data_IF_441696735633
#
_entry.id   IF_441696735633
#
_cell.length_a   1.000
_cell.length_b   1.000
_cell.length_c   1.000
_cell.angle_alpha   90.00
_cell.angle_beta   90.00
_cell.angle_gamma   90.00
#
_symmetry.space_group_name_H-M   'P 1'
#
loop_
_entity.id
_entity.type
_entity.pdbx_description
1 polymer ?
#
# COMPACT_ATOMS: atom_id res chain seq x y z
N UNK A 1 -7.25 -27.63 -8.95
CA UNK A 1 -7.60 -26.31 -8.20
C UNK A 1 -6.40 -26.17 -6.69
N UNK A 2 -5.27 -25.72 -6.49
CA UNK A 2 -4.21 -25.55 -5.97
C UNK A 2 -5.30 -24.93 -4.65
N UNK A 3 -4.94 -25.97 -3.43
CA UNK A 3 -5.35 -25.36 -2.04
C UNK A 3 -4.61 -24.44 -1.21
N UNK A 4 -4.57 -23.29 -1.62
CA UNK A 4 -3.33 -22.55 -0.25
C UNK A 4 -4.41 -22.37 0.88
N UNK A 5 -3.44 -23.21 1.59
CA UNK A 5 -3.96 -23.49 2.85
C UNK A 5 -2.98 -22.43 4.20
N UNK A 6 -3.11 -22.07 4.59
CA UNK A 6 -2.30 -20.79 5.91
C UNK A 6 -1.65 -22.23 6.27
N UNK A 7 -0.81 -22.04 7.47
CA UNK A 7 0.08 -23.12 8.32
C UNK A 7 -0.75 -23.00 9.26
N UNK A 8 -1.54 -23.41 9.63
CA UNK A 8 -2.43 -23.07 11.28
C UNK A 8 -1.37 -23.23 12.57
N UNK A 9 -0.76 -23.79 12.81
CA UNK A 9 0.46 -24.05 13.59
C UNK A 9 1.42 -22.48 13.63
N UNK A 10 1.47 -22.06 12.61
CA UNK A 10 2.53 -20.98 12.25
C UNK A 10 1.54 -19.36 12.61
N UNK A 11 -0.10 -20.06 12.13
CA UNK A 11 -0.86 -18.32 12.09
C UNK A 11 -1.00 -18.34 14.07
N UNK A 12 -1.33 -19.58 14.69
CA UNK A 12 -1.90 -19.51 15.98
C UNK A 12 -0.42 -19.10 16.66
N UNK A 13 0.71 -19.72 16.81
CA UNK A 13 2.47 -18.76 17.20
C UNK A 13 1.98 -17.55 17.03
N UNK A 14 2.16 -16.94 15.71
CA UNK A 14 2.28 -15.93 15.52
C UNK A 14 0.52 -15.06 16.43
N UNK A 15 -0.48 -15.34 16.56
CA UNK A 15 -1.57 -14.89 18.00
C UNK A 15 -1.49 -15.12 19.37
N UNK A 16 -0.76 -16.45 19.21
CA UNK A 16 -1.33 -16.50 20.67
C UNK A 16 0.52 -16.65 21.30
N UNK A 17 1.36 -16.68 20.77
CA UNK A 17 2.61 -16.60 21.45
C UNK A 17 3.52 -15.13 21.48
N UNK A 18 3.07 -14.77 20.32
CA UNK A 18 3.55 -13.01 20.00
C UNK A 18 2.20 -12.25 20.20
N UNK A 19 1.16 -12.83 20.76
CA UNK A 19 -0.50 -11.89 21.24
C UNK A 19 -0.45 -10.93 20.24
N UNK A 20 -0.15 -11.40 18.98
CA UNK A 20 -0.65 -10.25 17.48
C UNK A 20 -2.23 -10.75 17.39
N UNK A 21 -2.74 -9.50 17.18
CA UNK A 21 -4.51 -9.99 16.49
C UNK A 21 -4.41 -9.96 15.06
N UNK A 22 -5.52 -10.82 14.95
CA UNK A 22 -5.19 -11.26 13.45
C UNK A 22 -6.84 -11.87 12.89
N UNK A 23 -7.17 -11.64 11.50
CA UNK A 23 -8.28 -11.65 10.95
C UNK A 23 -8.17 -12.40 9.48
N UNK A 24 -9.00 -13.17 8.67
CA UNK A 24 -8.99 -13.47 7.36
C UNK A 24 -8.80 -12.87 6.72
N UNK A 25 -7.90 -13.30 5.79
CA UNK A 25 -7.90 -12.17 4.19
C UNK A 25 -7.82 -12.98 3.61
N UNK A 26 -8.42 -12.57 1.57
CA UNK A 26 -8.31 -13.44 0.53
C UNK A 26 -6.99 -13.50 0.51
N UNK A 27 -6.70 -15.12 -0.18
CA UNK A 27 -5.18 -15.25 -0.75
C UNK A 27 -5.04 -14.64 -1.91
N UNK A 28 -5.54 -14.28 -2.52
CA UNK A 28 -5.73 -13.69 -4.23
C UNK A 28 -5.71 -12.05 -4.30
N UNK A 29 -6.57 -11.35 -3.23
CA UNK A 29 -6.89 -10.55 -3.29
C UNK A 29 -6.15 -8.99 -2.10
N UNK A 30 -5.84 -9.92 -1.13
CA UNK A 30 -5.03 -9.69 0.20
C UNK A 30 -6.44 -9.10 1.14
N UNK A 31 -7.24 -8.71 0.79
CA UNK A 31 -8.46 -7.77 0.83
C UNK A 31 -8.93 -8.45 2.11
N UNK A 32 -9.51 -7.97 3.07
CA UNK A 32 -10.00 -8.60 4.50
C UNK A 32 -11.67 -9.40 3.88
N UNK A 33 -11.67 -10.92 4.55
CA UNK A 33 -12.67 -11.73 4.23
C UNK A 33 -13.83 -11.31 4.96
N UNK A 34 -13.83 -10.04 6.12
CA UNK A 34 -14.89 -9.89 6.95
C UNK A 34 -15.42 -8.24 7.25
N UNK A 35 -16.37 -7.58 7.41
CA UNK A 35 -16.59 -6.45 7.55
C UNK A 35 -15.65 -5.91 8.62
N UNK A 36 -15.50 -4.75 9.12
CA UNK A 36 -14.71 -4.21 10.63
C UNK A 36 -13.53 -4.82 10.66
N UNK A 37 -12.77 -5.43 10.00
CA UNK A 37 -11.48 -6.10 10.59
C UNK A 37 -10.65 -6.00 11.64
N UNK A 38 -10.53 -5.11 11.51
CA UNK A 38 -9.71 -3.75 12.48
C UNK A 38 -10.09 -4.29 14.04
N UNK A 39 -11.25 -3.98 14.18
CA UNK A 39 -12.35 -4.34 15.41
C UNK A 39 -12.53 -5.65 15.75
N UNK A 40 -12.87 -6.66 14.70
CA UNK A 40 -12.51 -7.80 14.83
C UNK A 40 -11.94 -8.65 15.09
N UNK A 41 -10.19 -8.20 15.02
CA UNK A 41 -9.32 -8.85 15.04
C UNK A 41 -9.14 -9.23 16.35
N UNK A 42 -8.39 -10.86 15.99
CA UNK A 42 -8.13 -11.47 17.82
C UNK A 42 -7.14 -12.46 17.91
N UNK A 43 -6.77 -12.37 19.15
CA UNK A 43 -5.25 -13.25 19.65
C UNK A 43 -6.01 -14.28 20.27
N UNK A 44 -7.39 -14.25 20.85
CA UNK A 44 -7.72 -15.45 21.43
C UNK A 44 -7.78 -16.66 20.51
N UNK A 45 -7.71 -18.08 21.27
CA UNK A 45 -7.79 -19.39 19.98
C UNK A 45 -9.11 -19.60 19.97
N UNK A 46 -9.92 -19.44 21.20
CA UNK A 46 -11.94 -19.71 20.82
C UNK A 46 -11.81 -18.96 19.56
N UNK A 47 -11.99 -17.66 19.20
CA UNK A 47 -12.52 -16.11 18.98
C UNK A 47 -11.52 -16.67 17.48
N UNK A 48 -10.68 -16.85 17.79
CA UNK A 48 -9.50 -17.40 16.11
C UNK A 48 -10.38 -18.60 15.38
N UNK A 49 -11.08 -19.50 16.10
CA UNK A 49 -11.60 -20.98 15.61
C UNK A 49 -13.12 -19.91 15.02
N UNK A 50 -13.30 -19.49 15.35
CA UNK A 50 -14.71 -18.57 15.16
C UNK A 50 -14.96 -17.62 14.04
N UNK A 51 -13.84 -16.91 13.89
CA UNK A 51 -13.62 -16.06 13.40
C UNK A 51 -13.18 -16.50 11.44
N UNK A 52 -12.19 -17.62 11.95
CA UNK A 52 -11.70 -18.55 10.59
C UNK A 52 -12.70 -19.67 10.31
N UNK A 53 -13.81 -19.62 10.85
CA UNK A 53 -14.79 -21.01 10.40
C UNK A 53 -14.94 -20.48 8.95
N UNK A 54 -14.42 -21.46 7.88
CA UNK A 54 -15.56 -21.17 6.64
C UNK A 54 -13.65 -20.29 6.10
N UNK A 55 -13.06 -19.74 6.24
CA UNK A 55 -11.80 -19.23 5.91
C UNK A 55 -10.49 -19.73 6.36
N UNK A 56 -10.34 -21.19 6.91
CA UNK A 56 -9.38 -21.81 7.63
C UNK A 56 -8.03 -22.11 6.64
N UNK A 57 -8.33 -22.03 5.02
CA UNK A 57 -7.64 -22.37 3.87
C UNK A 57 -7.27 -20.76 3.54
N UNK A 58 -7.35 -20.06 4.04
CA UNK A 58 -7.08 -18.32 3.52
C UNK A 58 -5.69 -17.98 4.28
N UNK A 59 -5.09 -16.92 3.58
CA UNK A 59 -4.70 -15.68 4.18
C UNK A 59 -4.79 -15.44 5.60
N UNK A 60 -3.91 -14.63 6.24
CA UNK A 60 -4.64 -13.71 7.39
C UNK A 60 -3.69 -12.57 7.69
N UNK A 61 -4.39 -11.68 7.90
CA UNK A 61 -4.37 -9.86 8.03
C UNK A 61 -3.39 -9.78 9.51
N UNK A 62 -2.62 -9.18 9.77
CA UNK A 62 -2.66 -8.51 11.21
C UNK A 62 -2.10 -7.08 11.37
N UNK A 63 -3.35 -6.45 11.58
CA UNK A 63 -3.43 -5.12 12.19
C UNK A 63 -2.29 -4.40 12.67
N UNK A 64 -1.77 -3.26 12.29
CA UNK A 64 -0.74 -2.68 13.22
C UNK A 64 -1.03 -1.13 13.30
N UNK A 65 -0.04 -0.79 14.05
CA UNK A 65 -0.53 0.43 14.63
C UNK A 65 -1.07 0.43 16.08
N UNK A 66 -1.84 1.03 16.76
CA UNK A 66 -2.27 0.59 18.35
C UNK A 66 -2.89 -0.66 18.58
N UNK A 67 -3.23 -1.38 17.40
CA UNK A 67 -3.95 -2.15 17.59
C UNK A 67 -3.10 -3.81 18.49
N UNK A 68 -1.87 -3.33 17.64
CA UNK A 68 -0.99 -4.61 17.96
C UNK A 68 -0.02 -4.00 18.42
N UNK A 69 0.66 -2.41 18.46
CA UNK A 69 1.73 -1.99 19.02
C UNK A 69 2.80 -2.10 18.16
N UNK A 70 2.67 -2.51 16.79
CA UNK A 70 3.98 -2.66 15.96
C UNK A 70 3.83 -1.55 14.62
N UNK A 71 4.95 -1.43 14.11
CA UNK A 71 4.78 -0.45 12.46
C UNK A 71 5.31 -1.75 11.80
N UNK A 72 5.15 -1.29 10.48
CA UNK A 72 6.06 -2.58 9.55
C UNK A 72 6.64 -1.50 8.50
N UNK A 73 7.39 -1.49 7.93
CA UNK A 73 8.15 -1.49 6.70
C UNK A 73 7.92 -2.18 5.95
N UNK A 74 7.27 -2.49 4.67
CA UNK A 74 6.84 -3.19 3.44
C UNK A 74 7.94 -2.56 2.37
N UNK A 75 8.89 -3.07 2.32
CA UNK A 75 9.79 -2.92 0.78
C UNK A 75 9.68 -3.72 0.07
N UNK A 76 9.17 -3.19 -0.87
CA UNK A 76 8.68 -3.86 -2.26
C UNK A 76 9.67 -4.37 -2.98
N UNK A 77 9.96 -4.93 -4.25
CA UNK A 77 10.94 -5.09 -5.21
C UNK A 77 10.04 -5.97 -6.37
N UNK A 78 9.63 -4.51 -6.64
CA UNK A 78 9.15 -4.67 -8.45
C UNK A 78 9.11 -3.89 -9.61
N UNK A 79 9.04 -4.11 -10.64
CA UNK A 79 9.19 -3.33 -11.62
C UNK A 79 10.11 -1.93 -11.51
N UNK A 80 11.46 -2.38 -11.33
CA UNK A 80 12.63 -1.71 -11.81
C UNK A 80 12.69 -0.53 -10.56
N UNK A 81 11.78 -1.09 -9.19
CA UNK A 81 12.01 -0.35 -7.53
C UNK A 81 12.91 -1.03 -6.79
N UNK A 82 13.45 -1.03 -6.28
CA UNK A 82 14.23 -2.25 -5.10
C UNK A 82 13.99 -1.23 -3.62
N UNK A 83 12.82 -1.37 -2.84
CA UNK A 83 12.72 -0.85 -1.89
C UNK A 83 13.66 -1.02 -0.39
N UNK A 84 14.36 -2.86 -0.86
CA UNK A 84 15.52 -2.94 0.11
C UNK A 84 16.65 -2.05 0.05
N UNK A 85 16.91 -1.59 -0.80
CA UNK A 85 17.88 -0.62 -1.21
C UNK A 85 17.75 0.55 -0.73
N UNK A 86 16.41 0.97 -1.32
CA UNK A 86 16.73 2.25 -0.57
C UNK A 86 16.49 2.86 0.79
N UNK A 87 15.93 1.58 1.25
CA UNK A 87 15.73 1.40 2.94
C UNK A 87 17.21 1.28 3.26
N UNK A 88 18.20 0.69 3.30
CA UNK A 88 19.67 0.82 3.55
C UNK A 88 20.17 1.94 3.05
N UNK A 89 20.31 2.65 2.14
CA UNK A 89 20.42 3.86 1.56
C UNK A 89 19.68 5.07 2.82
N UNK A 90 19.13 4.64 3.22
CA UNK A 90 18.60 6.07 4.91
C UNK A 90 19.98 6.14 5.27
N UNK A 91 20.65 4.91 5.39
CA UNK A 91 21.89 4.91 6.31
C UNK A 91 21.34 5.31 7.97
N UNK A 92 20.54 4.48 8.10
CA UNK A 92 19.75 4.31 9.81
C UNK A 92 20.42 3.26 9.93
N UNK A 93 20.90 2.78 11.52
CA UNK A 93 21.32 1.73 12.14
C UNK A 93 20.25 1.01 12.30
N UNK A 94 20.28 0.09 12.42
CA UNK A 94 18.87 -0.75 12.61
C UNK A 94 19.00 -1.41 14.01
N UNK A 95 17.88 -2.21 14.78
CA UNK A 95 18.69 -3.13 15.49
C UNK A 95 18.17 -4.46 14.92
N UNK A 96 18.42 -5.38 15.58
CA UNK A 96 17.97 -6.67 15.13
C UNK A 96 16.38 -6.83 15.24
N UNK A 97 15.92 -6.77 14.64
CA UNK A 97 14.55 -6.92 13.74
C UNK A 97 13.60 -8.08 13.19
N UNK A 98 12.82 -8.42 13.61
CA UNK A 98 12.25 -9.63 12.76
C UNK A 98 11.75 -9.49 11.27
N UNK A 99 11.94 -10.34 10.39
CA UNK A 99 11.83 -9.72 9.27
C UNK A 99 10.83 -11.01 8.33
N UNK A 100 9.96 -10.61 7.56
CA UNK A 100 9.02 -11.42 6.89
C UNK A 100 9.48 -11.01 5.48
N UNK A 101 9.76 -12.52 4.70
CA UNK A 101 10.04 -12.50 2.98
C UNK A 101 8.50 -12.16 2.42
N UNK A 102 8.14 -11.52 1.39
CA UNK A 102 6.78 -11.51 0.64
C UNK A 102 7.38 -12.04 -0.49
N UNK A 103 6.29 -12.99 -1.27
CA UNK A 103 6.14 -13.70 -2.38
C UNK A 103 6.44 -12.89 -3.59
N UNK A 104 6.55 -11.62 -3.72
CA UNK A 104 7.21 -10.87 -4.39
C UNK A 104 8.94 -10.19 -4.60
N UNK A 105 9.57 -10.62 -3.60
CA UNK A 105 10.68 -11.21 -3.05
C UNK A 105 11.57 -9.48 -2.75
N UNK A 106 10.08 -8.91 -1.64
CA UNK A 106 9.92 -8.25 -0.74
C UNK A 106 10.23 -8.56 0.44
N UNK A 107 10.44 -7.64 1.79
CA UNK A 107 10.40 -7.28 2.66
C UNK A 107 9.50 -6.89 4.23
N UNK A 108 9.06 -7.55 4.95
CA UNK A 108 8.19 -6.79 5.85
C UNK A 108 9.37 -6.66 7.04
N UNK A 109 9.66 -5.69 7.55
CA UNK A 109 10.42 -5.07 8.89
C UNK A 109 9.56 -4.87 9.66
N UNK A 110 10.02 -5.35 10.89
CA UNK A 110 9.04 -5.24 12.02
C UNK A 110 9.41 -4.58 13.26
N UNK A 111 8.84 -3.34 13.35
CA UNK A 111 9.42 -2.76 15.24
C UNK A 111 8.27 -2.14 16.30
N UNK A 112 8.20 -2.09 17.25
CA UNK A 112 7.74 -2.15 18.16
C UNK A 112 6.85 -0.51 17.77
N UNK A 113 5.75 -0.14 17.98
CA UNK A 113 5.20 1.33 18.00
C UNK A 113 5.98 2.02 19.04
N UNK A 114 6.30 1.67 20.16
CA UNK A 114 6.14 2.76 21.46
C UNK A 114 4.31 3.49 22.08
N UNK A 115 4.98 4.21 21.99
CA UNK A 115 4.30 5.49 22.24
C UNK A 115 3.54 5.94 20.79
N UNK A 116 3.98 6.02 19.80
CA UNK A 116 4.29 6.13 18.69
C UNK A 116 2.69 5.81 18.12
N UNK A 117 1.99 6.89 17.39
CA UNK A 117 1.19 7.12 16.26
C UNK A 117 1.35 7.10 15.25
N UNK A 118 1.77 6.03 14.15
CA UNK A 118 3.06 6.15 12.91
C UNK A 118 1.74 5.61 12.01
N UNK A 119 1.45 6.78 11.45
CA UNK A 119 0.39 6.60 10.19
C UNK A 119 0.60 5.34 9.25
N UNK A 120 -0.55 5.17 8.28
CA UNK A 120 0.04 4.22 7.40
C UNK A 120 0.29 5.15 6.00
N UNK A 121 1.40 4.99 5.24
CA UNK A 121 1.79 5.43 3.92
C UNK A 121 2.17 4.81 2.82
N UNK A 122 1.81 5.18 1.71
CA UNK A 122 2.83 4.44 0.31
C UNK A 122 3.88 5.49 0.07
N UNK A 123 4.98 4.67 -0.24
CA UNK A 123 6.33 5.60 -0.86
C UNK A 123 6.40 6.71 -0.43
N UNK A 124 6.00 7.18 0.63
CA UNK A 124 6.25 8.17 0.87
C UNK A 124 7.55 8.72 1.44
N UNK A 125 8.22 7.95 2.08
CA UNK A 125 9.79 7.93 2.18
C UNK A 125 10.60 8.05 1.38
N UNK A 126 10.77 6.87 0.44
CA UNK A 126 11.01 6.59 -0.72
C UNK A 126 10.55 5.68 -1.50
N UNK A 127 10.78 5.29 -2.70
CA UNK A 127 10.07 4.69 -3.92
C UNK A 127 10.24 3.18 -2.95
N UNK A 128 9.27 1.93 -3.13
CA UNK A 128 9.32 0.86 -2.73
C UNK A 128 9.36 0.92 -0.75
N UNK A 129 9.32 1.88 -0.25
CA UNK A 129 8.74 1.74 1.22
C UNK A 129 7.66 2.33 2.00
N UNK A 130 6.88 1.25 2.25
CA UNK A 130 5.75 1.84 2.31
C UNK A 130 5.46 1.63 4.11
N UNK A 131 5.15 2.42 4.59
CA UNK A 131 4.76 2.35 6.27
C UNK A 131 3.45 1.56 6.24
N UNK A 132 2.94 0.41 6.99
CA UNK A 132 2.00 -0.32 7.42
C UNK A 132 1.91 0.19 9.07
N UNK A 133 1.54 1.39 9.15
CA UNK A 133 1.05 1.59 10.86
C UNK A 133 -0.09 1.56 11.25
N UNK A 134 -0.66 2.94 11.90
CA UNK A 134 -2.45 2.85 12.42
C UNK A 134 -3.39 2.97 10.62
N UNK A 135 -3.91 2.10 10.73
CA UNK A 135 -5.10 1.73 9.75
C UNK A 135 -4.31 1.07 8.77
N UNK A 136 -3.53 0.36 8.77
CA UNK A 136 -2.51 -0.68 8.11
C UNK A 136 -2.80 -1.83 8.32
N UNK A 137 -2.64 -3.04 7.55
CA UNK A 137 -1.96 -4.02 8.06
C UNK A 137 -1.21 -5.18 7.25
N UNK A 138 -0.47 -6.01 8.07
CA UNK A 138 0.20 -6.96 6.77
C UNK A 138 -0.27 -8.14 6.64
N UNK A 139 0.13 -8.97 5.56
CA UNK A 139 -0.14 -10.24 5.47
C UNK A 139 0.86 -11.52 6.28
N UNK A 140 0.31 -11.83 7.28
CA UNK A 140 1.21 -12.67 8.28
C UNK A 140 2.08 -14.21 7.40
N UNK A 141 3.08 -14.27 7.99
CA UNK A 141 3.98 -15.29 7.93
C UNK A 141 3.01 -16.61 7.82
N UNK A 142 3.67 -17.53 7.00
CA UNK A 142 2.58 -19.08 6.82
C UNK A 142 1.60 -18.58 5.92
N UNK A 143 1.11 -17.84 5.26
CA UNK A 143 -0.30 -17.03 4.45
C UNK A 143 0.60 -17.78 3.03
N UNK A 144 -0.19 -18.76 2.57
CA UNK A 144 -0.14 -19.14 0.80
C UNK A 144 -1.15 -18.37 -0.25
N UNK A 145 -0.57 -17.77 -0.86
CA UNK A 145 -1.36 -17.23 -2.02
C UNK A 145 -0.90 -17.57 -3.40
N UNK A 146 -1.32 -17.37 -4.64
CA UNK A 146 -0.71 -17.43 -6.05
C UNK A 146 0.31 -17.51 -6.39
N UNK A 147 0.85 -16.65 -5.86
CA UNK A 147 2.18 -16.06 -5.77
C UNK A 147 3.48 -16.46 -5.02
N UNK A 148 3.34 -17.37 -4.15
CA UNK A 148 4.35 -17.80 -3.00
C UNK A 148 3.68 -17.53 -1.71
N UNK A 149 4.62 -18.11 -0.61
CA UNK A 149 4.57 -18.27 1.01
C UNK A 149 5.13 -16.87 1.58
N UNK A 150 4.62 -16.41 2.50
CA UNK A 150 5.00 -15.14 3.22
C UNK A 150 5.62 -15.84 4.33
N UNK A 151 6.93 -15.39 4.53
CA UNK A 151 8.08 -16.71 5.37
C UNK A 151 8.84 -16.11 6.29
N UNK A 152 8.97 -16.25 7.38
CA UNK A 152 10.17 -15.92 8.11
C UNK A 152 11.77 -15.97 7.70
N UNK A 153 12.40 -15.04 7.43
CA UNK A 153 13.63 -14.97 7.68
C UNK A 153 14.20 -15.47 8.54
N UNK A 154 15.14 -16.83 9.08
CA UNK A 154 15.35 -17.39 9.89
C UNK A 154 16.09 -16.80 11.18
N UNK A 155 17.27 -16.04 10.15
CA UNK A 155 17.89 -15.30 11.28
C UNK A 155 17.30 -14.10 12.39
N UNK A 156 15.89 -13.74 11.59
CA UNK A 156 15.48 -12.96 12.31
C UNK A 156 13.69 -13.32 12.95
N UNK A 157 13.68 -14.72 13.27
CA UNK A 157 12.66 -15.48 13.82
C UNK A 157 12.54 -14.32 15.37
N UNK A 158 10.99 -14.04 15.75
CA UNK A 158 11.26 -13.48 16.91
C UNK A 158 10.48 -14.76 18.27
N UNK A 159 11.26 -14.90 18.71
CA UNK A 159 11.42 -15.33 20.21
C UNK A 159 9.75 -15.24 20.87
N UNK A 160 9.60 -13.73 21.24
CA UNK A 160 8.60 -13.27 21.77
C UNK A 160 8.29 -12.27 21.46
N UNK A 161 7.01 -11.43 21.73
CA UNK A 161 6.59 -9.94 21.21
C UNK A 161 7.67 -8.76 21.88
N UNK A 162 8.66 -8.87 22.67
CA UNK A 162 9.50 -7.91 22.30
C UNK A 162 10.41 -7.36 21.29
N UNK A 163 9.68 -7.02 19.81
CA UNK A 163 10.10 -6.51 18.71
C UNK A 163 10.66 -5.09 19.50
N UNK A 164 11.98 -5.04 18.66
CA UNK A 164 12.66 -3.80 19.01
C UNK A 164 12.16 -2.45 18.87
N UNK A 165 12.06 -1.23 19.46
CA UNK A 165 11.66 -0.35 19.34
C UNK A 165 12.01 0.54 17.88
N UNK A 166 11.23 1.46 17.10
CA UNK A 166 11.15 1.79 16.11
C UNK A 166 12.81 2.81 16.52
N UNK A 167 13.45 2.78 15.50
CA UNK A 167 14.72 3.80 15.32
C UNK A 167 14.04 4.92 15.16
N UNK A 168 14.78 5.95 16.33
CA UNK A 168 13.82 7.68 15.82
C UNK A 168 14.18 7.84 15.16
N UNK A 169 15.18 7.82 14.09
CA UNK A 169 15.24 8.50 12.95
C UNK A 169 14.05 8.47 11.78
N UNK A 170 13.75 6.50 11.85
CA UNK A 170 12.75 6.24 10.88
C UNK A 170 11.20 6.35 11.74
N UNK A 171 11.18 6.58 13.15
CA UNK A 171 10.22 7.25 13.13
C UNK A 171 9.79 8.58 13.01
N UNK A 172 10.93 9.19 12.68
CA UNK A 172 10.54 10.99 12.26
C UNK A 172 10.06 10.77 10.82
N UNK A 173 10.96 10.01 9.53
CA UNK A 173 10.70 9.72 8.35
C UNK A 173 8.86 9.39 8.30
N UNK A 174 8.72 8.16 9.53
CA UNK A 174 7.73 7.42 9.14
C UNK A 174 6.82 8.57 9.81
N UNK A 175 6.90 9.35 10.70
CA UNK A 175 5.54 10.51 11.12
C UNK A 175 5.64 11.75 10.18
N UNK A 176 6.78 12.01 9.74
CA UNK A 176 6.54 13.48 8.79
C UNK A 176 7.25 12.91 7.23
N UNK A 177 6.26 11.75 7.08
CA UNK A 177 6.50 11.31 5.76
C UNK A 177 6.72 12.20 4.73
N UNK A 178 8.18 12.68 4.46
CA UNK A 178 7.97 14.02 3.03
C UNK A 178 6.52 13.94 2.15
N UNK A 179 6.10 14.56 2.68
CA UNK A 179 5.07 14.49 1.99
C UNK A 179 5.34 14.50 0.65
N UNK A 180 5.24 13.54 -0.51
CA UNK A 180 5.30 13.65 -1.63
C UNK A 180 5.07 14.84 -2.45
N UNK A 181 6.19 15.77 -2.24
CA UNK A 181 6.01 17.01 -3.29
C UNK A 181 5.86 16.63 -4.51
N UNK A 182 4.13 16.54 -3.98
CA UNK A 182 3.63 16.39 -5.82
C UNK A 182 4.15 17.78 -5.89
N UNK A 183 5.44 16.91 -6.64
CA UNK A 183 6.02 17.86 -7.59
C UNK A 183 4.65 17.45 -8.67
N UNK A 184 3.37 17.66 -8.32
CA UNK A 184 2.43 17.76 -9.01
C UNK A 184 1.91 19.02 -8.77
N UNK A 185 2.13 20.06 -8.16
CA UNK A 185 1.79 21.33 -7.74
C UNK A 185 2.45 22.55 -8.97
N UNK A 186 3.66 22.20 -8.44
CA UNK A 186 4.49 23.12 -9.48
C UNK A 186 4.82 22.88 -11.06
N UNK A 187 4.92 21.23 -11.20
CA UNK A 187 4.43 19.94 -12.41
C UNK A 187 3.57 20.27 -13.54
N UNK A 188 2.65 19.71 -12.63
CA UNK A 188 1.23 19.99 -13.17
C UNK A 188 0.54 21.09 -13.65
N UNK A 189 1.48 22.35 -13.02
CA UNK A 189 0.96 23.69 -13.73
C UNK A 189 2.49 23.78 -14.84
N UNK A 190 3.29 23.52 -14.45
CA UNK A 190 4.48 23.69 -15.48
C UNK A 190 3.86 22.48 -16.95
N UNK A 191 3.43 21.45 -16.57
CA UNK A 191 3.17 20.52 -17.37
C UNK A 191 1.78 20.57 -18.07
N UNK A 192 0.97 21.42 -17.74
CA UNK A 192 0.09 21.82 -18.88
C UNK A 192 0.63 22.78 -19.25
N UNK A 193 1.38 23.75 -19.30
CA UNK A 193 1.91 24.66 -20.37
C UNK A 193 2.74 23.89 -21.45
N UNK A 194 3.38 22.39 -20.83
CA UNK A 194 4.02 21.80 -22.16
C UNK A 194 3.43 21.56 -23.62
N UNK A 195 3.68 21.50 -24.72
CA UNK A 195 3.47 20.82 -25.78
C UNK A 195 3.27 19.10 -25.59
N UNK A 196 2.06 18.65 -25.96
CA UNK A 196 1.85 17.03 -26.38
C UNK A 196 1.92 16.31 -27.47
N UNK A 197 3.22 16.04 -27.90
CA UNK A 197 3.50 15.38 -28.89
C UNK A 197 2.89 14.33 -29.29
N UNK A 198 2.83 13.64 -30.69
CA UNK A 198 1.53 12.78 -31.58
C UNK A 198 1.98 11.45 -30.37
N UNK A 199 1.33 10.41 -30.76
CA UNK A 199 1.10 9.22 -29.51
C UNK A 199 1.41 9.53 -27.97
N UNK A 200 1.39 10.92 -27.37
CA UNK A 200 1.10 10.94 -26.04
C UNK A 200 -0.17 11.46 -25.75
N UNK A 201 -0.59 12.06 -26.54
CA UNK A 201 -1.85 12.67 -26.34
C UNK A 201 -3.42 12.05 -25.40
N UNK A 202 -3.81 10.90 -26.19
CA UNK A 202 -4.59 10.00 -24.94
C UNK A 202 -4.42 10.07 -23.18
N UNK A 203 -2.63 9.87 -23.43
CA UNK A 203 -2.49 9.24 -21.45
C UNK A 203 -2.50 10.96 -21.19
N UNK A 204 -1.94 11.69 -21.86
CA UNK A 204 -1.78 13.55 -21.40
C UNK A 204 -2.79 13.85 -20.79
N UNK A 205 -3.77 13.96 -21.71
CA UNK A 205 -5.01 14.71 -21.95
C UNK A 205 -5.80 13.98 -20.88
N UNK A 206 -6.02 12.30 -20.50
CA UNK A 206 -6.48 11.64 -19.33
C UNK A 206 -6.29 12.33 -18.19
N UNK A 207 -4.58 12.40 -18.18
CA UNK A 207 -3.83 12.76 -16.48
C UNK A 207 -4.25 14.10 -16.36
N UNK A 208 -4.66 15.08 -17.70
CA UNK A 208 -4.87 16.44 -17.16
C UNK A 208 -5.78 16.86 -16.75
N UNK A 209 -7.37 16.20 -17.48
CA UNK A 209 -8.63 15.80 -17.40
C UNK A 209 -9.06 15.69 -15.79
N UNK A 210 -8.77 13.98 -15.24
CA UNK A 210 -8.40 13.68 -14.26
C UNK A 210 -8.21 14.77 -13.44
N UNK A 211 -7.00 15.59 -13.22
CA UNK A 211 -6.80 16.88 -12.53
C UNK A 211 -7.67 17.51 -12.47
N UNK A 212 -8.34 18.22 -13.33
CA UNK A 212 -9.31 19.41 -13.69
C UNK A 212 -10.57 18.84 -13.25
N UNK A 213 -11.28 17.82 -12.97
CA UNK A 213 -12.52 17.54 -12.38
C UNK A 213 -11.83 17.53 -11.08
N UNK A 214 -11.29 17.21 -10.51
CA UNK A 214 -11.02 17.14 -9.43
C UNK A 214 -10.63 18.79 -8.89
N UNK A 215 -11.14 19.22 -9.39
CA UNK A 215 -10.61 20.77 -8.67
C UNK A 215 -11.88 21.62 -9.72
N UNK A 216 -12.52 21.35 -10.71
CA UNK A 216 -13.91 22.16 -10.73
C UNK A 216 -14.95 21.57 -11.66
N UNK A 217 -16.22 22.00 -12.03
CA UNK A 217 -16.91 21.72 -12.26
C UNK A 217 -16.92 20.85 -13.55
N UNK A 218 -17.67 19.64 -14.09
CA UNK A 218 -16.86 19.02 -15.54
C UNK A 218 -17.24 20.10 -16.25
N UNK A 219 -18.19 20.52 -16.30
CA UNK A 219 -18.55 21.20 -17.70
C UNK A 219 -17.08 22.34 -17.90
N UNK A 220 -16.45 23.10 -16.66
CA UNK A 220 -15.46 24.53 -16.73
C UNK A 220 -14.29 23.01 -17.12
N UNK A 221 -14.19 21.76 -16.61
CA UNK A 221 -13.16 21.05 -17.02
C UNK A 221 -13.54 20.68 -18.60
N UNK A 222 -14.36 20.22 -18.86
CA UNK A 222 -14.82 20.09 -20.33
C UNK A 222 -13.83 21.55 -20.96
N UNK A 223 -14.31 22.58 -20.96
CA UNK A 223 -13.98 23.74 -21.85
C UNK A 223 -12.41 23.60 -21.65
N UNK A 224 -12.02 23.31 -20.81
CA UNK A 224 -10.28 23.74 -20.37
C UNK A 224 -9.30 22.52 -21.18
N UNK A 225 -9.96 21.44 -21.12
CA UNK A 225 -10.10 20.11 -21.93
C UNK A 225 -9.55 20.62 -23.67
N UNK A 226 -10.63 21.36 -23.70
CA UNK A 226 -10.92 21.32 -25.21
C UNK A 226 -9.35 22.44 -25.36
N UNK A 227 -9.56 23.59 -24.52
CA UNK A 227 -8.71 24.56 -24.58
C UNK A 227 -7.52 23.69 -24.84
N UNK A 228 -6.91 23.33 -23.72
CA UNK A 228 -5.39 22.40 -23.83
C UNK A 228 -5.12 21.64 -24.74
N UNK A 229 -6.19 20.74 -25.45
CA UNK A 229 -6.43 19.85 -27.20
C UNK A 229 -5.96 21.20 -27.82
N UNK A 230 -6.65 22.21 -27.79
CA UNK A 230 -6.15 22.78 -28.94
C UNK A 230 -5.18 23.74 -28.75
N UNK A 231 -4.54 23.65 -28.03
CA UNK A 231 -3.30 25.03 -27.93
C UNK A 231 -1.74 23.88 -26.95
N UNK A 232 -2.15 23.18 -26.96
CA UNK A 232 -1.07 22.09 -26.44
C UNK A 232 -0.67 20.53 -26.95
N UNK A 233 -1.74 20.13 -27.73
CA UNK A 233 -1.88 19.01 -28.56
C UNK A 233 -1.29 19.40 -29.83
N UNK A 234 -0.21 18.58 -30.58
CA UNK A 234 0.53 18.45 -31.95
C UNK A 234 0.52 17.06 -32.80
N UNK A 235 -0.37 16.90 -33.67
CA UNK A 235 -1.42 17.48 -33.86
C UNK A 235 -2.76 17.94 -32.53
N UNK A 236 -3.70 18.54 -32.89
CA UNK A 236 -4.94 18.26 -32.16
C UNK A 236 -5.48 16.79 -31.95
N UNK A 237 -6.05 16.15 -31.16
CA UNK A 237 -7.34 15.29 -31.45
C UNK A 237 -8.35 15.75 -32.02
N UNK A 238 -9.23 15.33 -32.69
CA UNK A 238 -10.32 14.71 -33.14
C UNK A 238 -11.41 15.47 -32.18
N UNK A 239 -12.31 15.98 -31.93
CA UNK A 239 -13.38 16.42 -30.86
C UNK A 239 -14.17 15.24 -30.18
N UNK A 240 -14.44 14.08 -31.31
CA UNK A 240 -14.79 12.99 -30.87
C UNK A 240 -14.10 12.14 -30.04
N UNK A 241 -13.05 12.24 -30.15
CA UNK A 241 -11.71 11.40 -29.48
C UNK A 241 -11.69 11.81 -28.19
N UNK A 242 -11.50 13.32 -28.14
CA UNK A 242 -11.43 14.35 -26.76
C UNK A 242 -12.36 13.77 -26.23
N UNK A 243 -13.79 13.92 -26.82
CA UNK A 243 -14.78 13.43 -25.80
C UNK A 243 -14.71 11.82 -25.58
N UNK A 244 -14.26 11.16 -26.34
CA UNK A 244 -14.29 9.78 -25.53
C UNK A 244 -13.37 9.26 -24.06
N UNK A 245 -12.37 10.46 -24.33
CA UNK A 245 -11.24 9.89 -22.97
C UNK A 245 -11.58 10.83 -21.60
N UNK A 246 -12.60 12.22 -22.21
CA UNK A 246 -13.29 12.89 -20.88
C UNK A 246 -14.33 12.42 -20.49
N UNK A 247 -15.32 11.65 -21.04
CA UNK A 247 -16.09 10.69 -20.43
C UNK A 247 -15.70 9.66 -19.58
N UNK A 248 -14.52 8.77 -20.32
CA UNK A 248 -14.14 7.89 -19.90
C UNK A 248 -13.75 8.37 -18.13
N UNK A 249 -12.84 8.99 -18.07
CA UNK A 249 -12.25 9.80 -17.20
C UNK A 249 -13.47 10.19 -15.75
N UNK A 250 -14.57 11.39 -16.35
CA UNK A 250 -15.44 11.55 -15.82
C UNK A 250 -16.37 10.59 -15.01
N UNK A 251 -16.59 9.12 -15.86
CA UNK A 251 -16.97 8.27 -15.44
C UNK A 251 -16.29 7.39 -14.27
N UNK A 252 -15.28 7.38 -14.32
CA UNK A 252 -14.01 6.97 -13.64
C UNK A 252 -14.40 7.57 -12.66
N UNK A 253 -13.90 8.56 -12.32
CA UNK A 253 -13.69 9.74 -11.15
C UNK A 253 -15.17 9.70 -10.19
N UNK A 254 -16.79 9.99 -10.97
CA UNK A 254 -17.73 9.47 -10.65
C UNK A 254 -18.38 8.21 -9.80
N UNK A 255 -17.39 7.22 -9.46
CA UNK A 255 -17.14 5.96 -8.92
C UNK A 255 -16.26 6.09 -8.05
N UNK A 256 -15.46 6.96 -7.64
CA UNK A 256 -14.40 7.10 -6.70
C UNK A 256 -14.87 8.16 -5.52
N UNK A 257 -15.64 9.34 -5.94
CA UNK A 257 -16.59 9.76 -5.25
C UNK A 257 -17.96 9.26 -4.74
#
# INVERSE_FOLDING_TARGET
MEKFETNPEIANFWAEKLRLKIFPTNPYTKAPCIRDPFSKATNNDSDIDALFRGFWKRCYGTPCGPINGITVFDLDRKKGVDGLKNFLELGIELPEAPIISTPSGGFHVIFSSGQLEIPNSAGAIAPGIDVRGHGGYIIGPGSQTPYGEYTWESKYFPISKNFPLIPERLAELALSPKRKRSGSKSKVSSEMLTEIPEGQRNCTLASRIGYLLNKMHPEKAWLAAQHINKSRCNPPLEERELRQVFFSILKREARHG
#
